data_IF_495267690746
#
_entry.id   IF_495267690746
#
_cell.length_a   1.000
_cell.length_b   1.000
_cell.length_c   1.000
_cell.angle_alpha   90.00
_cell.angle_beta   90.00
_cell.angle_gamma   90.00
#
_symmetry.space_group_name_H-M   'P 1'
#
loop_
_entity.id
_entity.type
_entity.pdbx_description
1 polymer ?
#
# COMPACT_ATOMS: atom_id res chain seq x y z
N UNK A 1 -43.15 34.74 -6.40
CA UNK A 1 -42.00 34.79 -6.71
C UNK A 1 -41.52 33.42 -6.37
N UNK A 2 -41.49 32.25 -6.94
CA UNK A 2 -40.79 30.83 -7.03
C UNK A 2 -38.91 31.21 -6.82
N UNK A 3 -38.87 30.68 -5.24
CA UNK A 3 -37.18 30.45 -5.38
C UNK A 3 -37.00 29.37 -6.31
N UNK A 4 -36.62 29.66 -7.71
CA UNK A 4 -35.76 29.02 -8.02
C UNK A 4 -34.26 28.93 -7.76
N UNK A 5 -34.05 27.53 -7.15
CA UNK A 5 -32.69 27.46 -6.72
C UNK A 5 -32.73 26.91 -5.37
N UNK A 6 -33.61 27.00 -4.12
CA UNK A 6 -33.28 26.18 -3.27
C UNK A 6 -33.31 24.53 -3.02
N UNK A 7 -32.22 23.79 -3.37
CA UNK A 7 -31.61 22.38 -3.20
C UNK A 7 -32.34 22.20 -1.80
N UNK A 8 -33.34 20.92 -1.55
CA UNK A 8 -33.77 20.73 -0.35
C UNK A 8 -32.64 19.53 -0.04
N UNK A 9 -31.76 19.81 1.31
CA UNK A 9 -31.29 18.75 1.07
C UNK A 9 -31.32 17.53 1.99
N UNK A 10 -32.44 17.53 2.37
CA UNK A 10 -33.48 15.83 2.36
C UNK A 10 -33.46 15.26 0.79
N UNK A 11 -34.06 15.92 0.13
CA UNK A 11 -34.38 15.47 -1.10
C UNK A 11 -32.60 15.63 -2.10
N UNK A 12 -32.09 15.74 -1.86
CA UNK A 12 -30.54 15.54 -2.50
C UNK A 12 -30.23 14.21 -1.94
N UNK A 13 -29.81 14.47 -0.89
CA UNK A 13 -29.58 13.08 0.42
C UNK A 13 -30.23 11.74 -0.24
N UNK A 14 -31.32 11.76 -0.28
CA UNK A 14 -32.21 10.54 -0.62
C UNK A 14 -32.22 10.34 -2.14
N UNK A 15 -32.41 11.37 -3.05
CA UNK A 15 -31.42 11.10 -4.42
C UNK A 15 -30.40 10.56 -4.55
N UNK A 16 -28.93 11.37 -3.74
CA UNK A 16 -27.56 10.59 -3.93
C UNK A 16 -27.45 9.10 -3.33
N UNK A 17 -28.25 8.96 -2.15
CA UNK A 17 -28.77 7.14 -1.78
C UNK A 17 -29.29 6.37 -2.80
N UNK A 18 -30.41 6.84 -3.47
CA UNK A 18 -31.22 6.43 -4.90
C UNK A 18 -29.87 5.33 -5.75
N UNK A 19 -28.92 5.96 -5.93
CA UNK A 19 -28.11 5.89 -6.73
C UNK A 19 -26.50 4.88 -5.97
N UNK A 20 -26.57 4.77 -4.85
CA UNK A 20 -25.60 4.35 -3.86
C UNK A 20 -25.71 2.74 -4.84
N UNK A 21 -26.62 1.84 -5.72
CA UNK A 21 -26.55 1.11 -6.36
C UNK A 21 -25.68 1.07 -7.39
N UNK A 22 -25.96 2.24 -8.28
CA UNK A 22 -25.44 2.04 -9.70
C UNK A 22 -24.06 2.85 -9.53
N UNK A 23 -23.49 3.25 -8.57
CA UNK A 23 -22.30 3.85 -7.96
C UNK A 23 -21.34 2.59 -7.82
N UNK A 24 -22.07 1.82 -7.15
CA UNK A 24 -21.09 0.30 -6.68
C UNK A 24 -21.21 -0.69 -7.97
N UNK A 25 -21.76 -0.71 -9.02
CA UNK A 25 -21.56 -1.35 -10.15
C UNK A 25 -20.42 -0.32 -11.07
N UNK A 26 -20.50 0.48 -10.65
CA UNK A 26 -19.47 1.18 -11.51
C UNK A 26 -17.73 1.26 -10.91
N UNK A 27 -18.33 1.53 -9.42
CA UNK A 27 -17.09 1.03 -8.42
C UNK A 27 -16.17 -0.46 -8.44
N UNK A 28 -16.89 -1.25 -8.50
CA UNK A 28 -16.63 -2.55 -8.74
C UNK A 28 -16.22 -3.03 -10.00
N UNK A 29 -16.83 -2.02 -11.40
CA UNK A 29 -16.37 -2.25 -12.70
C UNK A 29 -14.58 -1.70 -12.54
N UNK A 30 -14.42 -0.42 -12.31
CA UNK A 30 -13.32 0.06 -12.35
C UNK A 30 -12.35 -0.26 -11.41
N UNK A 31 -12.13 -1.15 -10.34
CA UNK A 31 -11.20 -2.22 -9.62
C UNK A 31 -11.14 -3.41 -10.27
N UNK A 32 -11.81 -4.02 -10.81
CA UNK A 32 -11.55 -4.81 -11.89
C UNK A 32 -10.59 -4.51 -12.88
N UNK A 33 -11.15 -3.61 -13.85
CA UNK A 33 -10.75 -2.70 -14.83
C UNK A 33 -9.00 -2.46 -14.35
N UNK A 34 -9.10 -1.87 -13.22
CA UNK A 34 -7.75 -1.52 -12.52
C UNK A 34 -6.74 -2.82 -12.49
N UNK A 35 -7.17 -3.85 -11.71
CA UNK A 35 -6.72 -5.04 -11.02
C UNK A 35 -6.03 -5.65 -12.62
N UNK A 36 -6.87 -5.69 -13.63
CA UNK A 36 -6.99 -6.59 -15.13
C UNK A 36 -5.34 -6.06 -16.19
N UNK A 37 -5.72 -4.55 -15.83
CA UNK A 37 -4.33 -3.61 -16.34
C UNK A 37 -3.10 -3.74 -15.18
N UNK A 38 -3.13 -3.93 -14.46
CA UNK A 38 -1.94 -4.40 -13.41
C UNK A 38 -1.37 -5.54 -13.62
N UNK A 39 -2.30 -6.21 -14.09
CA UNK A 39 -2.06 -7.84 -14.24
C UNK A 39 -1.49 -8.39 -15.61
N UNK A 40 -1.72 -7.02 -16.20
CA UNK A 40 -1.37 -7.06 -17.92
C UNK A 40 -0.03 -6.69 -18.27
N UNK A 41 0.11 -5.63 -17.55
CA UNK A 41 1.37 -5.11 -17.00
C UNK A 41 2.42 -5.78 -16.54
N UNK A 42 2.27 -6.67 -15.01
CA UNK A 42 3.02 -7.02 -14.24
C UNK A 42 3.45 -8.48 -15.27
N UNK A 43 2.47 -9.15 -16.16
CA UNK A 43 2.81 -10.05 -17.11
C UNK A 43 3.97 -10.18 -18.08
N UNK A 44 3.60 -8.54 -18.31
CA UNK A 44 4.64 -8.23 -19.51
C UNK A 44 6.05 -7.85 -19.39
N UNK A 45 6.11 -7.41 -18.02
CA UNK A 45 7.45 -7.10 -17.04
C UNK A 45 8.31 -8.33 -16.99
N UNK A 46 7.01 -9.70 -16.12
CA UNK A 46 7.70 -11.18 -16.03
C UNK A 46 8.26 -11.56 -17.02
N UNK A 47 7.73 -11.52 -18.52
CA UNK A 47 8.62 -11.83 -19.68
C UNK A 47 9.61 -10.95 -20.58
N UNK A 48 9.63 -9.98 -20.03
CA UNK A 48 10.58 -9.00 -20.87
C UNK A 48 11.91 -9.35 -20.39
N UNK A 49 11.72 -9.69 -18.59
CA UNK A 49 12.86 -9.64 -17.48
C UNK A 49 12.98 -10.75 -17.10
N UNK A 50 12.38 -12.14 -17.51
CA UNK A 50 12.62 -13.13 -17.13
C UNK A 50 12.84 -13.50 -15.43
N UNK A 51 11.91 -13.14 -14.53
CA UNK A 51 12.07 -13.01 -13.14
C UNK A 51 10.65 -13.59 -12.75
N UNK A 52 10.48 -14.46 -11.77
CA UNK A 52 9.98 -15.28 -10.93
C UNK A 52 9.33 -14.19 -9.98
N UNK A 53 8.36 -13.44 -10.05
CA UNK A 53 7.81 -12.69 -9.03
C UNK A 53 7.45 -13.63 -7.26
N UNK A 54 8.01 -14.90 -7.61
CA UNK A 54 8.09 -15.14 -5.93
C UNK A 54 9.92 -15.58 -5.15
N UNK A 55 10.60 -14.41 -6.52
CA UNK A 55 11.94 -14.79 -6.11
C UNK A 55 12.17 -14.03 -4.89
N UNK A 56 12.83 -14.54 -3.61
CA UNK A 56 13.34 -13.82 -2.77
C UNK A 56 13.60 -12.08 -2.86
N UNK A 57 14.74 -11.89 -4.14
CA UNK A 57 15.31 -10.77 -4.42
C UNK A 57 14.46 -9.76 -5.27
N UNK A 58 12.96 -10.02 -5.29
CA UNK A 58 12.16 -9.41 -5.75
C UNK A 58 11.81 -8.34 -4.67
N UNK A 59 11.31 -7.48 -5.04
CA UNK A 59 11.20 -6.57 -4.30
C UNK A 59 9.82 -5.04 -4.97
N UNK A 60 8.57 -4.48 -3.98
CA UNK A 60 7.88 -3.82 -5.18
C UNK A 60 7.67 -2.74 -4.22
N UNK A 61 7.67 -1.18 -4.81
CA UNK A 61 7.68 -0.53 -4.22
C UNK A 61 6.36 0.12 -4.45
N UNK A 62 5.38 0.27 -3.29
CA UNK A 62 3.93 0.94 -3.73
C UNK A 62 3.97 1.98 -3.17
N UNK A 63 3.59 3.56 -3.87
CA UNK A 63 3.58 4.91 -3.58
C UNK A 63 1.63 4.57 -3.32
N UNK A 64 1.44 5.43 -2.21
CA UNK A 64 -0.11 5.59 -1.87
C UNK A 64 -0.34 6.04 -0.74
N UNK A 65 -1.80 6.74 -0.53
CA UNK A 65 -2.06 7.38 0.86
C UNK A 65 -2.10 6.38 1.78
N UNK A 66 -1.97 6.63 3.16
CA UNK A 66 -1.86 6.12 4.37
C UNK A 66 -2.96 5.66 4.80
N UNK A 67 -4.07 5.89 4.64
CA UNK A 67 -5.16 5.34 4.93
C UNK A 67 -5.48 4.73 4.09
N UNK A 68 -5.22 4.05 3.11
CA UNK A 68 -5.57 2.63 2.08
C UNK A 68 -4.51 2.11 2.17
N UNK A 69 -3.08 2.03 2.90
CA UNK A 69 -2.42 1.00 2.79
C UNK A 69 -2.72 -0.71 3.35
N UNK A 70 -3.82 -0.70 4.24
CA UNK A 70 -4.29 -1.82 4.53
C UNK A 70 -5.63 -2.32 3.40
N UNK A 71 -5.68 -3.41 2.81
CA UNK A 71 -6.63 -3.46 1.70
C UNK A 71 -6.83 -2.53 0.78
N UNK A 72 -5.72 -2.04 -0.40
CA UNK A 72 -6.08 -1.19 -1.75
C UNK A 72 -5.37 -2.34 -2.07
N UNK A 73 -6.30 -1.63 -3.61
CA UNK A 73 -6.04 -2.99 -4.85
C UNK A 73 -4.95 -3.54 -5.15
N UNK A 74 -3.72 -2.68 -4.98
CA UNK A 74 -1.97 -2.50 -5.26
C UNK A 74 -1.53 -3.52 -4.27
N UNK A 75 -2.13 -3.21 -3.01
CA UNK A 75 -0.83 -4.55 -2.09
C UNK A 75 -1.78 -5.17 -1.66
N UNK A 76 -2.92 -5.51 -2.28
CA UNK A 76 -3.66 -7.08 -1.78
C UNK A 76 -3.00 -7.85 -3.12
N UNK A 77 -2.95 -7.80 -4.29
CA UNK A 77 -2.77 -7.72 -5.43
C UNK A 77 -1.27 -8.49 -5.18
N UNK A 78 -0.13 -7.49 -4.70
CA UNK A 78 0.98 -7.66 -4.98
C UNK A 78 1.37 -8.87 -3.95
N UNK A 79 0.90 -9.02 -2.74
CA UNK A 79 0.92 -9.81 -1.11
C UNK A 79 0.69 -11.62 -2.45
N UNK A 80 -0.72 -11.14 -3.19
CA UNK A 80 -1.02 -12.38 -3.58
C UNK A 80 0.06 -12.73 -4.35
N UNK A 81 0.37 -11.69 -5.61
CA UNK A 81 1.74 -12.39 -6.29
C UNK A 81 3.24 -12.63 -5.79
N UNK A 82 3.82 -12.24 -5.01
CA UNK A 82 4.79 -12.79 -4.15
C UNK A 82 4.57 -13.85 -2.99
N UNK A 83 3.72 -14.22 -3.07
CA UNK A 83 3.40 -15.15 -1.62
C UNK A 83 2.89 -14.26 -0.57
N UNK A 84 2.57 -15.22 0.67
CA UNK A 84 2.31 -14.73 1.62
C UNK A 84 3.75 -14.73 2.64
N UNK A 85 4.67 -15.54 2.67
CA UNK A 85 5.99 -15.28 3.02
C UNK A 85 6.87 -14.00 2.45
N UNK A 86 6.56 -13.39 1.79
CA UNK A 86 6.58 -12.53 1.11
C UNK A 86 6.69 -10.86 1.55
N UNK A 87 5.05 -10.87 2.35
CA UNK A 87 4.80 -9.25 2.05
C UNK A 87 5.68 -8.31 2.74
N UNK A 88 6.74 -9.08 3.49
CA UNK A 88 7.86 -8.30 3.63
C UNK A 88 8.83 -7.27 2.57
N UNK A 89 8.34 -8.01 1.34
CA UNK A 89 9.12 -7.38 0.34
C UNK A 89 8.36 -6.28 -0.55
N UNK A 90 7.05 -6.06 0.10
CA UNK A 90 6.24 -5.17 -0.27
C UNK A 90 6.73 -3.31 0.65
N UNK A 91 7.29 -2.47 -0.04
CA UNK A 91 7.79 -1.70 0.33
C UNK A 91 6.79 -0.28 0.68
N UNK A 92 5.65 -0.16 1.27
CA UNK A 92 4.65 1.13 1.12
C UNK A 92 5.15 2.11 1.66
N UNK A 93 5.06 3.11 0.68
CA UNK A 93 5.57 5.07 1.18
C UNK A 93 4.46 5.62 0.66
N UNK A 94 4.01 6.66 1.84
CA UNK A 94 2.82 7.25 1.98
C UNK A 94 2.55 8.77 0.95
N UNK A 95 3.85 8.66 0.55
CA UNK A 95 3.87 9.66 -0.13
C UNK A 95 3.96 9.58 -2.07
N UNK A 96 3.13 10.36 -2.99
CA UNK A 96 3.65 10.69 -4.43
C UNK A 96 4.97 11.16 -4.82
N UNK A 97 5.75 10.98 -4.48
CA UNK A 97 7.31 11.25 -4.65
C UNK A 97 7.26 10.98 -6.42
N UNK A 98 7.80 12.05 -6.95
CA UNK A 98 8.42 11.93 -8.23
C UNK A 98 9.65 10.45 -8.10
N UNK A 99 9.81 10.00 -9.61
CA UNK A 99 10.68 8.65 -9.76
C UNK A 99 11.76 8.69 -9.34
N UNK A 100 12.78 9.81 -9.01
CA UNK A 100 13.83 10.20 -7.96
C UNK A 100 13.79 9.68 -6.81
N UNK A 101 12.98 10.24 -6.46
CA UNK A 101 12.80 10.14 -4.74
C UNK A 101 12.64 8.55 -4.52
N UNK A 102 11.41 7.93 -5.11
CA UNK A 102 11.36 6.69 -5.14
C UNK A 102 12.18 5.47 -5.23
N UNK A 103 13.23 5.80 -6.39
CA UNK A 103 14.94 5.17 -6.33
C UNK A 103 15.55 5.77 -5.40
N UNK A 104 15.56 6.68 -4.40
CA UNK A 104 16.37 7.04 -3.36
C UNK A 104 16.33 6.30 -2.49
N UNK A 105 14.54 6.45 -2.05
CA UNK A 105 13.91 5.27 -1.11
C UNK A 105 14.62 3.65 -0.99
N UNK A 106 14.05 3.05 -2.78
CA UNK A 106 14.67 1.97 -2.74
C UNK A 106 16.20 1.24 -2.72
N UNK A 107 17.18 2.42 -3.41
CA UNK A 107 18.03 2.66 -2.80
C UNK A 107 19.03 2.40 -1.34
N UNK A 108 17.92 3.27 -0.50
CA UNK A 108 18.07 3.34 1.53
C UNK A 108 17.98 1.93 1.75
N UNK A 109 16.73 1.07 1.01
CA UNK A 109 16.55 0.27 1.87
C UNK A 109 17.07 -1.09 1.36
N UNK A 110 18.13 -1.30 0.50
CA UNK A 110 19.31 -2.52 0.32
C UNK A 110 20.19 -2.05 1.12
N UNK A 111 20.65 -0.55 1.18
CA UNK A 111 21.73 -0.72 1.99
C UNK A 111 20.94 -0.89 3.39
N UNK A 112 19.61 -0.04 3.79
CA UNK A 112 19.74 -0.33 5.36
C UNK A 112 19.51 -2.30 5.63
N UNK A 113 19.11 -3.33 4.30
CA UNK A 113 19.48 -4.41 4.54
C UNK A 113 21.01 -4.89 5.17
N UNK A 114 21.58 -4.45 3.93
CA UNK A 114 23.35 -4.72 4.17
C UNK A 114 23.73 -4.37 5.70
N UNK A 115 23.26 -3.37 5.86
CA UNK A 115 23.74 -2.48 7.42
C UNK A 115 23.08 -3.17 8.15
N UNK A 116 21.76 -4.02 8.26
CA UNK A 116 21.08 -4.72 9.34
C UNK A 116 22.00 -6.20 9.32
N UNK A 117 22.42 -6.88 8.05
CA UNK A 117 22.92 -8.09 8.10
C UNK A 117 24.75 -7.86 9.10
N UNK A 118 25.26 -6.88 8.55
CA UNK A 118 26.72 -6.36 8.88
C UNK A 118 26.74 -6.25 10.71
N UNK A 119 25.85 -5.42 11.24
CA UNK A 119 25.55 -5.15 12.29
C UNK A 119 25.11 -6.29 13.62
N UNK A 120 23.88 -6.78 12.88
CA UNK A 120 22.57 -7.42 13.83
C UNK A 120 22.95 -9.54 13.27
N UNK A 121 23.20 -9.34 11.99
CA UNK A 121 23.36 -10.91 11.08
C UNK A 121 21.60 -11.05 11.27
N UNK A 122 20.77 -9.70 11.12
CA UNK A 122 19.18 -9.92 10.77
C UNK A 122 18.83 -8.98 9.91
N UNK A 123 18.45 -9.40 8.82
CA UNK A 123 18.28 -8.70 7.56
C UNK A 123 16.94 -7.35 8.06
N UNK A 124 16.27 -7.86 8.57
CA UNK A 124 15.27 -6.91 8.76
C UNK A 124 15.39 -5.72 10.37
N UNK A 125 16.71 -5.62 10.60
CA UNK A 125 16.81 -5.17 12.04
C UNK A 125 16.06 -3.71 12.08
N UNK A 126 17.44 -2.92 10.68
CA UNK A 126 16.89 -1.55 10.60
C UNK A 126 15.46 -1.44 9.68
N UNK A 127 14.42 -2.59 9.71
CA UNK A 127 13.24 -2.04 8.54
C UNK A 127 12.16 -2.06 9.28
N UNK A 128 12.75 -2.88 11.25
CA UNK A 128 11.49 -2.76 12.43
C UNK A 128 11.55 -1.73 12.86
N UNK A 129 10.71 -1.13 13.20
CA UNK A 129 10.13 0.13 14.09
C UNK A 129 10.91 0.17 15.64
N UNK A 130 11.79 1.14 15.74
CA UNK A 130 12.11 1.15 17.24
C UNK A 130 11.40 0.60 18.65
N UNK A 131 10.04 0.95 18.31
CA UNK A 131 8.72 0.59 19.22
C UNK A 131 8.73 -0.70 19.28
N UNK A 132 9.25 -1.88 18.58
CA UNK A 132 9.31 -3.13 19.24
C UNK A 132 9.96 -4.08 19.76
N UNK A 133 10.80 -3.50 19.55
CA UNK A 133 11.63 -3.69 21.22
C UNK A 133 11.39 -3.43 22.28
N UNK A 134 11.67 -4.75 22.66
CA UNK A 134 10.50 -5.01 24.47
C UNK A 134 11.07 -3.72 25.71
N UNK A 135 11.82 -2.96 25.39
CA UNK A 135 12.25 -2.09 26.20
C UNK A 135 11.81 -0.91 25.93
N UNK A 136 11.49 -0.47 25.06
CA UNK A 136 10.67 0.68 24.42
C UNK A 136 8.96 0.14 24.58
N UNK A 137 9.00 -0.35 24.59
CA UNK A 137 7.13 -0.98 24.77
C UNK A 137 6.95 -0.76 26.03
N UNK A 138 8.26 -1.59 27.49
CA UNK A 138 7.99 -1.72 28.73
C UNK A 138 8.34 0.27 29.52
N UNK A 139 8.93 1.30 28.69
CA UNK A 139 8.76 2.37 28.76
C UNK A 139 8.06 3.19 28.47
N UNK A 140 6.89 3.05 27.53
CA UNK A 140 5.73 3.15 26.95
C UNK A 140 4.63 2.65 28.35
N UNK A 141 4.51 1.88 28.55
CA UNK A 141 3.58 1.27 29.76
C UNK A 141 3.55 1.77 30.73
N UNK A 142 4.95 2.17 30.89
CA UNK A 142 5.42 3.25 32.76
C UNK A 142 4.77 4.79 32.68
N UNK A 143 5.32 5.18 31.17
CA UNK A 143 4.56 6.91 30.91
C UNK A 143 3.63 6.94 30.40
N UNK A 144 2.49 5.61 30.13
CA UNK A 144 0.82 5.92 30.08
C UNK A 144 0.82 4.37 30.46
N UNK A 145 0.11 4.17 31.58
CA UNK A 145 -0.23 3.00 32.25
C UNK A 145 -1.43 2.87 31.52
N UNK A 146 -1.99 1.47 31.55
CA UNK A 146 -3.09 1.07 30.97
C UNK A 146 -4.35 1.18 31.99
#
# INVERSE_FOLDING_TARGET
MDKRGSVDRVMLTNFCRSLTNDLSILLDAAAIAQLNQMHEVIQGWMREYNFDPQDPSVKVLLAGPRPARENCIQTTYFERLLGDERKRNIIYIEELYGEEKSKSIFARWFLDEELSVSFYNDKDRMHRDLLTSEYVKQQINQLIPS
#
